data_IF_974633725630
#
_entry.id   IF_974633725630
#
_cell.length_a   1.000
_cell.length_b   1.000
_cell.length_c   1.000
_cell.angle_alpha   90.00
_cell.angle_beta   90.00
_cell.angle_gamma   90.00
#
_symmetry.space_group_name_H-M   'P 1'
#
loop_
_entity.id
_entity.type
_entity.pdbx_description
1 polymer ?
#
# COMPACT_ATOMS: atom_id res chain seq x y z
N UNK A 1 25.00 -43.00 8.18
CA UNK A 1 26.44 -42.64 7.55
C UNK A 1 26.23 -43.11 6.19
N UNK A 2 26.57 -42.01 5.16
CA UNK A 2 27.10 -42.34 3.21
C UNK A 2 26.18 -43.42 2.69
N UNK A 3 25.30 -42.97 1.22
CA UNK A 3 26.10 -43.13 -0.30
C UNK A 3 24.70 -42.50 -0.82
N UNK A 4 24.84 -41.48 -1.03
CA UNK A 4 25.43 -41.25 -2.76
C UNK A 4 24.01 -41.32 -3.55
N UNK A 5 23.06 -40.40 -3.61
CA UNK A 5 23.48 -39.74 -5.13
C UNK A 5 23.09 -40.19 -6.20
N UNK A 6 22.10 -40.25 -7.02
CA UNK A 6 22.43 -41.07 -7.98
C UNK A 6 21.59 -39.96 -9.05
N UNK A 7 22.81 -39.99 -10.15
CA UNK A 7 22.95 -38.66 -11.27
C UNK A 7 22.15 -39.50 -12.39
N UNK A 8 20.81 -38.79 -12.95
CA UNK A 8 20.44 -39.01 -13.51
C UNK A 8 19.29 -37.22 -14.35
N UNK A 9 18.94 -36.54 -15.38
CA UNK A 9 19.49 -36.71 -17.02
C UNK A 9 19.29 -35.04 -17.26
N UNK A 10 20.45 -35.08 -17.89
CA UNK A 10 20.75 -33.92 -18.96
C UNK A 10 19.88 -33.58 -20.05
N UNK A 11 19.00 -32.50 -19.57
CA UNK A 11 17.98 -32.05 -21.22
C UNK A 11 18.64 -30.73 -21.22
N UNK A 12 19.26 -30.69 -22.55
CA UNK A 12 19.16 -29.33 -23.53
C UNK A 12 18.94 -28.19 -23.21
N UNK A 13 20.06 -27.36 -23.28
CA UNK A 13 19.83 -25.69 -23.27
C UNK A 13 18.58 -25.87 -24.31
N UNK A 14 17.39 -25.21 -24.41
CA UNK A 14 16.53 -24.24 -25.17
C UNK A 14 16.57 -22.83 -24.87
N UNK A 15 17.50 -22.30 -25.37
CA UNK A 15 18.03 -20.63 -25.81
C UNK A 15 16.76 -20.19 -26.91
N UNK A 16 15.91 -19.63 -26.71
CA UNK A 16 14.70 -18.96 -27.57
C UNK A 16 14.70 -17.61 -26.92
N UNK A 17 15.18 -16.79 -27.82
CA UNK A 17 15.10 -15.03 -28.00
C UNK A 17 13.44 -14.78 -27.11
N UNK A 18 13.65 -14.01 -26.27
CA UNK A 18 13.41 -12.72 -26.14
C UNK A 18 11.12 -13.05 -26.46
N UNK A 19 10.37 -13.67 -25.69
CA UNK A 19 9.35 -12.82 -25.12
C UNK A 19 8.77 -13.04 -24.17
N UNK A 20 9.02 -12.03 -23.33
CA UNK A 20 8.39 -11.99 -21.54
C UNK A 20 6.90 -13.01 -21.90
N UNK A 21 6.92 -13.82 -21.39
CA UNK A 21 5.54 -14.36 -21.04
C UNK A 21 4.74 -13.29 -20.19
N UNK A 22 3.82 -12.70 -20.33
CA UNK A 22 2.66 -11.70 -19.94
C UNK A 22 2.10 -13.17 -19.23
N UNK A 23 2.71 -13.13 -17.90
CA UNK A 23 1.26 -13.66 -17.22
C UNK A 23 0.63 -12.91 -16.88
N UNK A 24 -0.77 -12.62 -17.71
CA UNK A 24 -1.82 -12.57 -16.78
C UNK A 24 -2.25 -12.63 -14.98
N UNK A 25 -1.97 -12.19 -14.54
CA UNK A 25 -2.29 -12.06 -13.20
C UNK A 25 -3.21 -12.38 -12.87
N UNK A 26 -4.59 -13.79 -12.85
CA UNK A 26 -5.50 -13.75 -12.87
C UNK A 26 -6.38 -12.96 -10.74
N UNK A 27 -6.12 -11.53 -10.58
CA UNK A 27 -6.03 -11.58 -9.48
C UNK A 27 -7.83 -11.36 -9.33
N UNK A 28 -8.02 -12.74 -8.34
CA UNK A 28 -9.29 -12.68 -7.99
C UNK A 28 -9.23 -11.09 -6.94
N UNK A 29 -10.31 -9.94 -7.53
CA UNK A 29 -10.39 -8.79 -6.74
C UNK A 29 -11.16 -9.04 -5.55
N UNK A 30 -10.45 -9.98 -4.62
CA UNK A 30 -10.65 -9.44 -2.98
C UNK A 30 -10.27 -8.64 -2.15
N UNK A 31 -10.31 -7.52 -2.77
CA UNK A 31 -9.70 -6.70 -1.51
C UNK A 31 -10.07 -6.42 -0.60
N UNK A 32 -8.98 -6.43 0.31
CA UNK A 32 -9.08 -6.38 1.94
C UNK A 32 -9.69 -5.33 2.23
N UNK A 33 -10.62 -5.62 3.31
CA UNK A 33 -11.80 -4.71 3.80
C UNK A 33 -11.01 -4.56 6.02
N UNK A 34 -10.95 -3.53 5.93
CA UNK A 34 -10.80 -3.27 7.61
C UNK A 34 -12.00 -2.00 8.05
N UNK A 35 -12.15 -2.76 9.42
CA UNK A 35 -13.14 -2.16 10.14
C UNK A 35 -12.21 -0.56 10.84
N UNK A 36 -13.18 0.23 11.34
CA UNK A 36 -12.72 1.68 12.01
C UNK A 36 -11.62 1.50 13.30
N UNK A 37 -12.29 0.41 13.89
CA UNK A 37 -11.43 -0.26 15.11
C UNK A 37 -9.91 -0.94 14.66
N UNK A 38 -10.04 -1.78 13.50
CA UNK A 38 -8.76 -2.27 13.57
C UNK A 38 -8.13 -0.92 12.52
N UNK A 39 -8.55 0.20 11.71
CA UNK A 39 -7.83 0.88 11.40
C UNK A 39 -6.75 1.87 12.63
N UNK A 40 -7.79 2.13 13.76
CA UNK A 40 -7.53 2.98 14.89
C UNK A 40 -6.15 2.80 15.81
N UNK A 41 -6.26 1.37 15.46
CA UNK A 41 -4.85 0.46 16.24
C UNK A 41 -3.07 1.22 15.42
N UNK A 42 -3.57 1.74 14.29
CA UNK A 42 -2.38 2.00 13.85
C UNK A 42 -2.34 3.68 13.57
N UNK A 43 -2.01 4.23 15.09
CA UNK A 43 -2.25 5.63 15.20
C UNK A 43 -0.76 6.36 15.39
N UNK A 44 0.40 5.54 15.16
CA UNK A 44 1.79 6.35 15.72
C UNK A 44 2.58 6.67 14.36
N UNK A 45 3.82 7.51 15.15
CA UNK A 45 4.54 7.77 13.96
C UNK A 45 5.05 6.34 12.74
N UNK A 46 5.31 5.40 13.92
CA UNK A 46 6.34 4.03 13.76
C UNK A 46 5.19 3.08 12.98
N UNK A 47 3.53 3.84 12.94
CA UNK A 47 2.70 2.81 12.42
C UNK A 47 1.09 3.74 12.19
N UNK A 48 1.50 4.11 11.49
CA UNK A 48 0.24 4.92 10.95
C UNK A 48 -0.63 4.98 9.66
N UNK A 49 -1.28 4.29 9.97
CA UNK A 49 -2.62 3.84 8.69
C UNK A 49 -3.51 5.34 8.75
N UNK A 50 -4.28 5.55 7.30
CA UNK A 50 -5.29 6.79 6.94
C UNK A 50 -6.73 5.93 6.36
N UNK A 51 -7.27 6.75 6.96
CA UNK A 51 -8.56 6.29 5.73
C UNK A 51 -8.57 7.55 4.74
N UNK A 52 -8.78 7.57 3.83
CA UNK A 52 -9.35 8.57 3.09
C UNK A 52 -10.39 8.26 1.93
N UNK A 53 -11.42 8.70 1.37
CA UNK A 53 -12.63 8.21 0.92
C UNK A 53 -12.91 6.92 1.03
N UNK A 54 -13.12 6.46 1.88
CA UNK A 54 -13.21 4.94 2.25
C UNK A 54 -12.35 3.85 2.31
N UNK A 55 -11.15 4.53 1.71
CA UNK A 55 -9.77 3.96 1.62
C UNK A 55 -8.98 3.97 2.16
N UNK A 56 -8.45 2.24 2.65
CA UNK A 56 -7.35 2.17 4.07
C UNK A 56 -6.10 2.72 2.94
N UNK A 57 -4.85 3.52 3.50
CA UNK A 57 -3.51 3.21 3.12
C UNK A 57 -2.68 3.15 4.47
N UNK A 58 -1.51 2.45 4.29
CA UNK A 58 -0.24 2.30 5.13
C UNK A 58 0.67 3.08 4.85
N UNK A 59 0.94 4.16 6.07
CA UNK A 59 1.27 5.83 5.48
C UNK A 59 2.56 5.80 5.73
N UNK A 60 3.17 4.23 7.18
CA UNK A 60 4.20 4.47 8.08
C UNK A 60 5.46 4.82 7.25
N UNK A 61 5.87 4.11 5.57
CA UNK A 61 6.96 4.79 5.69
C UNK A 61 7.36 5.84 4.49
N UNK A 62 5.84 6.42 4.89
CA UNK A 62 5.83 7.48 3.59
C UNK A 62 5.92 9.23 4.52
N UNK A 63 5.78 8.79 5.98
CA UNK A 63 5.62 10.05 6.92
C UNK A 63 6.41 11.13 6.65
N UNK A 64 7.81 10.52 6.23
CA UNK A 64 9.34 11.20 6.43
C UNK A 64 9.45 11.78 5.35
N UNK A 65 8.81 11.19 4.22
CA UNK A 65 8.66 11.84 2.88
C UNK A 65 7.25 12.93 2.77
N UNK A 66 6.59 13.15 3.78
CA UNK A 66 5.53 13.70 3.23
C UNK A 66 5.77 15.30 3.52
N UNK A 67 5.47 16.12 2.74
CA UNK A 67 5.65 17.78 2.05
C UNK A 67 5.37 18.65 3.12
N UNK A 68 4.20 18.35 3.85
CA UNK A 68 3.20 18.66 5.06
C UNK A 68 3.88 18.64 6.60
N UNK A 69 5.14 17.78 6.23
CA UNK A 69 5.83 17.17 7.73
C UNK A 69 4.66 16.65 8.66
N UNK A 70 5.11 17.13 9.55
CA UNK A 70 4.27 16.30 11.05
C UNK A 70 2.90 16.34 10.45
N UNK A 71 2.20 16.89 9.90
CA UNK A 71 0.74 17.48 9.92
C UNK A 71 0.37 16.34 9.69
N UNK A 72 0.65 15.16 8.64
CA UNK A 72 -0.08 13.71 8.40
C UNK A 72 -0.03 13.50 10.06
N UNK A 73 0.61 13.25 10.70
CA UNK A 73 0.63 12.18 11.95
C UNK A 73 -0.87 12.93 12.65
N UNK A 74 -1.71 13.76 12.53
CA UNK A 74 -3.31 14.05 13.12
C UNK A 74 -3.82 13.10 12.32
N UNK A 75 -3.70 12.46 10.95
CA UNK A 75 -4.53 11.59 10.14
C UNK A 75 -4.24 10.30 10.87
N UNK A 76 -3.64 9.75 11.77
CA UNK A 76 -3.27 8.26 11.68
C UNK A 76 -4.31 7.61 12.55
N UNK A 77 -5.07 6.06 12.47
CA UNK A 77 -6.01 6.15 12.93
C UNK A 77 -7.10 6.58 12.68
N UNK A 78 -7.48 7.39 12.02
CA UNK A 78 -8.62 8.04 11.60
C UNK A 78 -8.80 8.18 10.65
N UNK A 79 -10.24 8.60 10.11
CA UNK A 79 -10.72 9.35 9.06
C UNK A 79 -9.42 10.92 8.59
N UNK A 80 -8.97 10.64 7.60
CA UNK A 80 -8.22 11.81 7.22
C UNK A 80 -8.73 12.81 6.08
N UNK A 81 -10.10 12.22 5.82
CA UNK A 81 -11.00 12.89 4.02
C UNK A 81 -10.38 14.16 4.39
N UNK A 82 -10.88 14.74 5.21
CA UNK A 82 -11.31 16.56 5.67
C UNK A 82 -10.15 16.62 5.40
N UNK A 83 -9.08 16.14 6.52
CA UNK A 83 -7.63 16.57 6.41
C UNK A 83 -6.59 16.73 5.27
N UNK A 84 -6.95 15.59 4.24
CA UNK A 84 -6.30 15.29 2.95
C UNK A 84 -7.23 16.62 1.76
N UNK A 85 -8.36 16.79 2.03
CA UNK A 85 -8.82 17.62 1.10
C UNK A 85 -9.06 19.11 1.67
N UNK A 86 -8.47 19.41 2.95
CA UNK A 86 -8.38 21.02 3.51
C UNK A 86 -7.44 21.51 3.31
N UNK A 87 -6.18 20.09 4.11
CA UNK A 87 -4.75 21.02 4.51
C UNK A 87 -4.94 21.66 5.40
N UNK A 88 -6.12 21.91 6.58
CA UNK A 88 -5.54 22.99 7.53
C UNK A 88 -4.38 23.43 8.39
N UNK A 89 -3.79 22.28 8.24
CA UNK A 89 -2.05 22.61 8.91
C UNK A 89 -1.44 23.03 7.77
N UNK A 90 -1.65 23.65 6.83
CA UNK A 90 -0.53 24.27 5.46
C UNK A 90 -1.24 24.76 4.52
N UNK A 91 -1.53 24.81 3.59
CA UNK A 91 -1.70 26.08 2.66
C UNK A 91 -3.66 26.31 2.85
N UNK A 92 -3.81 25.28 3.42
CA UNK A 92 -5.93 25.64 3.36
C UNK A 92 -6.71 25.16 1.74
N UNK A 93 -5.50 24.61 0.96
CA UNK A 93 -6.10 24.02 0.22
C UNK A 93 -6.19 22.13 -0.33
N UNK A 94 -7.01 21.92 -1.43
CA UNK A 94 -6.81 20.57 -1.18
C UNK A 94 -5.48 20.04 -1.73
N UNK A 95 -4.87 18.75 -1.62
CA UNK A 95 -3.75 18.12 -2.28
C UNK A 95 -4.08 18.13 -3.63
N UNK A 96 -2.72 18.00 -4.31
CA UNK A 96 -2.95 17.98 -6.04
C UNK A 96 -3.34 17.11 -6.33
N UNK A 97 -3.48 17.05 -8.01
CA UNK A 97 -3.63 15.26 -8.57
C UNK A 97 -2.32 14.58 -8.55
N UNK A 98 -0.84 14.96 -8.19
CA UNK A 98 0.34 13.85 -7.74
C UNK A 98 -0.16 13.48 -6.73
N UNK A 99 -0.42 14.35 -5.99
CA UNK A 99 -0.76 13.79 -4.08
C UNK A 99 -1.81 12.27 -4.46
N UNK A 100 -2.74 12.85 -5.02
CA UNK A 100 -3.83 11.81 -4.97
C UNK A 100 -3.31 10.15 -5.68
N UNK A 101 -2.69 10.15 -6.86
CA UNK A 101 -1.52 9.32 -8.07
C UNK A 101 -1.10 8.44 -6.87
N UNK A 102 -0.23 9.58 -5.52
CA UNK A 102 0.41 9.02 -4.65
C UNK A 102 0.13 7.80 -3.64
N UNK A 103 -1.26 8.58 -3.38
CA UNK A 103 -1.85 7.41 -2.62
C UNK A 103 -2.30 6.06 -2.93
N UNK A 104 -2.18 5.85 -4.07
CA UNK A 104 -2.17 3.70 -5.07
C UNK A 104 -0.86 3.34 -4.69
N UNK A 105 0.10 4.14 -3.98
CA UNK A 105 1.14 3.21 -3.95
C UNK A 105 1.41 2.30 -2.08
N UNK A 106 0.56 3.47 -1.26
CA UNK A 106 0.11 3.29 -0.08
C UNK A 106 -0.93 2.54 0.02
N UNK A 107 -2.32 2.19 -0.75
CA UNK A 107 -3.30 1.59 -0.83
C UNK A 107 -3.07 -0.20 -0.25
N UNK A 108 -4.09 0.01 0.72
CA UNK A 108 -3.80 -1.59 1.41
C UNK A 108 -5.84 -2.02 1.09
N UNK A 109 -6.84 -1.50 1.08
CA UNK A 109 -7.89 -2.01 0.96
C UNK A 109 -8.85 -1.35 1.32
N UNK A 110 -10.14 -1.56 1.39
CA UNK A 110 -11.21 -0.49 1.58
C UNK A 110 -11.70 -0.73 3.38
N UNK A 111 -12.85 0.15 3.67
CA UNK A 111 -13.52 0.45 4.57
C UNK A 111 -14.73 -0.86 4.87
N UNK A 112 -14.88 -1.46 6.09
CA UNK A 112 -15.97 -2.42 5.76
C UNK A 112 -16.75 -1.88 6.41
N UNK A 113 -17.75 -1.90 5.43
CA UNK A 113 -19.04 -1.06 5.52
C UNK A 113 -19.95 -2.33 5.96
N UNK A 114 -21.00 -1.91 6.84
CA UNK A 114 -21.75 -2.68 8.05
C UNK A 114 -22.95 -3.41 7.15
#
# INVERSE_FOLDING_TARGET
MKKAIIFAIIISAIIISGCTQLQTDNRSDNKDTYTLEEIAEHSTENDCWLLIDEKVYNATDYIISHPGGTAILQGCGTDATDLFRTRPMGSGTPHSGNAKDLLKDYYIGELKRK
#
